data_IF_118818256779
#
_entry.id   IF_118818256779
#
_cell.length_a   1.000
_cell.length_b   1.000
_cell.length_c   1.000
_cell.angle_alpha   90.00
_cell.angle_beta   90.00
_cell.angle_gamma   90.00
#
_symmetry.space_group_name_H-M   'P 1'
#
loop_
_entity.id
_entity.type
_entity.pdbx_description
1 polymer ?
#
# COMPACT_ATOMS: atom_id res chain seq x y z
N UNK A 1 -4.84 18.46 -43.70
CA UNK A 1 -4.34 18.44 -42.39
C UNK A 1 -5.76 17.46 -41.52
N UNK A 2 -5.03 16.70 -41.41
CA UNK A 2 -5.82 15.41 -40.74
C UNK A 2 -5.86 15.75 -39.29
N UNK A 3 -6.77 16.10 -38.86
CA UNK A 3 -6.94 16.76 -37.55
C UNK A 3 -7.35 15.39 -36.29
N UNK A 4 -6.43 14.34 -36.32
CA UNK A 4 -6.04 13.01 -35.98
C UNK A 4 -7.04 12.86 -33.84
N UNK A 5 -7.89 13.84 -33.55
CA UNK A 5 -7.64 13.71 -32.25
C UNK A 5 -8.07 12.56 -31.71
N UNK A 6 -7.46 11.81 -30.74
CA UNK A 6 -7.43 11.04 -30.15
C UNK A 6 -8.61 10.87 -28.96
N UNK A 7 -9.17 10.01 -28.11
CA UNK A 7 -10.16 10.21 -27.03
C UNK A 7 -9.18 9.63 -26.12
N UNK A 8 -9.56 9.63 -24.66
CA UNK A 8 -8.83 8.91 -23.32
C UNK A 8 -9.70 8.09 -23.67
N UNK A 9 -9.06 7.32 -22.96
CA UNK A 9 -10.14 5.74 -23.23
C UNK A 9 -10.38 6.04 -20.90
N UNK A 10 -9.81 6.62 -20.56
CA UNK A 10 -10.03 7.13 -18.97
C UNK A 10 -11.37 7.95 -18.93
N UNK A 11 -11.22 9.01 -19.44
CA UNK A 11 -12.29 10.37 -19.53
C UNK A 11 -12.38 10.82 -20.93
N UNK A 12 -12.78 10.73 -21.98
CA UNK A 12 -13.07 10.71 -23.07
C UNK A 12 -12.73 11.95 -23.59
N UNK A 13 -11.42 13.28 -22.92
CA UNK A 13 -11.15 13.87 -23.66
C UNK A 13 -10.13 13.70 -24.96
N UNK A 14 -10.70 14.80 -25.63
CA UNK A 14 -9.96 14.58 -26.94
C UNK A 14 -8.89 15.37 -27.23
N UNK A 15 -7.64 14.21 -27.57
CA UNK A 15 -6.41 15.31 -27.24
C UNK A 15 -5.43 14.73 -28.40
N UNK A 16 -4.32 15.47 -29.04
CA UNK A 16 -3.62 15.19 -30.05
C UNK A 16 -2.79 13.95 -29.77
N UNK A 17 -2.45 13.60 -31.13
CA UNK A 17 -2.12 11.72 -31.35
C UNK A 17 -0.16 11.98 -30.91
N UNK A 18 0.32 11.06 -29.98
CA UNK A 18 1.45 10.99 -30.09
C UNK A 18 1.90 11.61 -28.35
N UNK A 19 0.83 12.26 -27.43
CA UNK A 19 1.18 12.44 -25.76
C UNK A 19 1.17 10.74 -25.35
N UNK A 20 2.37 10.91 -24.02
CA UNK A 20 2.50 9.50 -23.35
C UNK A 20 1.21 9.72 -22.34
N UNK A 21 0.70 11.01 -21.90
CA UNK A 21 -0.09 11.35 -20.71
C UNK A 21 -1.16 12.13 -20.89
N UNK A 22 -2.67 12.20 -20.40
CA UNK A 22 -3.88 12.61 -20.91
C UNK A 22 -3.85 14.16 -19.87
N UNK A 23 -4.09 15.10 -20.91
CA UNK A 23 -4.08 16.44 -20.31
C UNK A 23 -4.62 16.87 -19.53
N UNK A 24 -6.25 16.02 -19.94
CA UNK A 24 -7.45 16.20 -18.60
C UNK A 24 -7.53 15.71 -17.34
N UNK A 25 -6.66 13.98 -17.50
CA UNK A 25 -7.11 13.28 -16.19
C UNK A 25 -5.34 12.76 -15.63
N UNK A 26 -4.25 13.32 -16.27
CA UNK A 26 -3.32 12.60 -16.01
C UNK A 26 -2.80 11.03 -16.36
N UNK A 27 -3.73 10.76 -17.14
CA UNK A 27 -3.45 9.00 -17.29
C UNK A 27 -2.38 8.63 -18.10
N UNK A 28 -1.59 8.08 -17.45
CA UNK A 28 -0.24 7.40 -18.91
C UNK A 28 -0.68 6.51 -19.50
N UNK A 29 -0.66 6.42 -20.83
CA UNK A 29 -1.33 5.23 -21.62
C UNK A 29 -0.61 3.88 -21.46
N UNK A 30 0.96 4.63 -21.54
CA UNK A 30 1.65 2.80 -21.21
C UNK A 30 1.31 1.98 -20.25
N UNK A 31 1.12 2.78 -19.02
CA UNK A 31 0.70 2.40 -18.10
C UNK A 31 -0.68 1.14 -17.86
N UNK A 32 -1.77 2.08 -18.83
CA UNK A 32 -3.28 1.80 -18.96
C UNK A 32 -3.19 0.48 -19.49
N UNK A 33 -2.53 0.10 -20.56
CA UNK A 33 -2.93 -0.73 -21.26
C UNK A 33 -2.29 -2.65 -20.14
N UNK A 34 -1.31 -2.11 -19.49
CA UNK A 34 -1.06 -3.07 -18.24
C UNK A 34 -1.90 -3.38 -17.63
N UNK A 35 -3.16 -2.89 -17.24
CA UNK A 35 -4.12 -2.95 -15.96
C UNK A 35 -5.28 -3.87 -16.67
N UNK A 36 -5.41 -3.82 -17.87
CA UNK A 36 -6.40 -4.20 -18.66
C UNK A 36 -6.20 -6.00 -18.85
N UNK A 37 -4.79 -6.86 -18.34
CA UNK A 37 -4.94 -7.90 -18.63
C UNK A 37 -5.61 -8.43 -17.31
N UNK A 38 -6.22 -9.62 -17.22
CA UNK A 38 -7.24 -9.88 -16.51
C UNK A 38 -6.45 -10.59 -15.65
N UNK A 39 -6.90 -10.11 -14.65
CA UNK A 39 -5.87 -10.77 -12.90
C UNK A 39 -6.58 -12.04 -12.77
N UNK A 40 -5.87 -13.09 -13.42
CA UNK A 40 -6.09 -14.92 -12.74
C UNK A 40 -5.02 -14.84 -11.67
N UNK A 41 -5.91 -15.18 -10.51
CA UNK A 41 -5.27 -15.82 -9.56
C UNK A 41 -3.93 -16.02 -9.62
N UNK A 42 -3.04 -15.79 -8.54
CA UNK A 42 -2.54 -16.16 -6.93
C UNK A 42 -1.08 -17.13 -7.36
N UNK A 43 -0.02 -17.11 -6.77
CA UNK A 43 0.88 -18.07 -6.15
C UNK A 43 2.67 -17.49 -6.59
N UNK A 44 3.19 -17.07 -5.66
CA UNK A 44 3.65 -17.33 -3.89
C UNK A 44 5.00 -16.74 -3.86
N UNK A 45 5.20 -16.26 -2.63
CA UNK A 45 6.33 -16.95 -2.09
C UNK A 45 7.95 -16.06 -2.60
N UNK A 46 8.21 -15.06 -1.99
CA UNK A 46 9.86 -15.19 -1.83
C UNK A 46 9.91 -14.31 -0.27
N UNK A 47 9.98 -14.45 0.77
CA UNK A 47 11.51 -14.27 1.52
C UNK A 47 11.79 -13.43 1.55
N UNK A 48 11.51 -12.10 2.76
CA UNK A 48 12.64 -11.11 2.41
C UNK A 48 12.54 -10.57 4.21
N UNK A 49 13.89 -10.58 4.54
CA UNK A 49 14.38 -9.93 5.89
C UNK A 49 14.27 -8.48 5.63
N UNK A 50 13.83 -7.36 6.44
CA UNK A 50 14.28 -5.60 6.61
C UNK A 50 14.29 -4.96 5.24
N UNK A 51 13.97 -3.72 5.89
CA UNK A 51 12.46 -3.29 5.63
C UNK A 51 11.91 -2.48 4.02
N UNK A 52 11.42 -2.97 3.53
CA UNK A 52 10.16 -2.05 2.37
C UNK A 52 8.82 -1.55 2.88
N UNK A 53 8.49 -0.06 3.09
CA UNK A 53 7.87 0.43 3.11
C UNK A 53 7.30 -0.15 1.83
N UNK A 54 5.73 -1.03 2.17
CA UNK A 54 4.51 -1.16 1.51
C UNK A 54 3.58 -0.34 1.45
N UNK A 55 3.82 0.54 0.95
CA UNK A 55 2.44 1.25 0.09
C UNK A 55 1.43 0.60 -0.06
N UNK A 56 0.72 -0.47 0.64
CA UNK A 56 0.14 -1.25 -0.22
C UNK A 56 -1.59 -0.78 -0.49
N UNK A 57 -1.71 -0.36 -1.75
CA UNK A 57 -3.00 0.06 -2.42
C UNK A 57 -4.13 -0.99 -2.17
N UNK A 58 -4.67 -0.89 -0.84
CA UNK A 58 -5.99 -1.85 -0.63
C UNK A 58 -7.63 -1.52 -1.09
N UNK A 59 -7.89 -2.61 -2.09
CA UNK A 59 -9.27 -2.47 -2.40
C UNK A 59 -10.38 -1.78 -1.40
N UNK A 60 -10.99 -1.19 -2.17
CA UNK A 60 -12.17 -0.49 -1.43
C UNK A 60 -12.62 -0.90 -0.09
N UNK A 61 -12.71 -2.05 0.05
CA UNK A 61 -13.11 -2.98 1.33
C UNK A 61 -12.21 -2.94 2.78
N UNK A 62 -10.66 -2.25 2.13
CA UNK A 62 -9.73 -2.16 3.27
C UNK A 62 -9.85 -0.69 4.20
N UNK A 63 -10.16 0.20 3.73
CA UNK A 63 -11.08 1.34 4.39
C UNK A 63 -11.10 0.93 6.05
N UNK A 64 -11.71 0.16 6.23
CA UNK A 64 -12.47 -0.26 7.98
C UNK A 64 -11.59 -0.83 8.37
N UNK A 65 -10.48 -2.02 7.35
CA UNK A 65 -9.70 -2.44 8.26
C UNK A 65 -8.36 -1.67 8.44
N UNK A 66 -8.12 -0.64 7.89
CA UNK A 66 -6.90 0.36 7.53
C UNK A 66 -7.34 0.80 8.91
N UNK A 67 -8.85 1.60 9.19
CA UNK A 67 -8.72 3.06 10.23
C UNK A 67 -9.01 1.83 11.21
N UNK A 68 -8.96 0.78 11.54
CA UNK A 68 -8.93 -0.44 12.56
C UNK A 68 -7.18 -0.42 13.01
N UNK A 69 -6.41 -0.88 12.07
CA UNK A 69 -5.59 -0.66 12.48
C UNK A 69 -4.50 0.51 12.79
N UNK A 70 -4.99 1.84 11.72
CA UNK A 70 -4.92 2.98 12.90
C UNK A 70 -4.88 3.41 13.96
N UNK A 71 -6.23 2.85 14.50
CA UNK A 71 -6.97 3.19 15.71
C UNK A 71 -5.92 2.09 16.50
N UNK A 72 -5.93 1.25 16.17
CA UNK A 72 -4.73 0.37 17.39
C UNK A 72 -3.16 0.29 17.44
N UNK A 73 -2.89 1.26 16.88
CA UNK A 73 -1.59 1.46 16.48
C UNK A 73 -1.48 2.95 17.43
N UNK A 74 -2.71 4.23 16.62
CA UNK A 74 -2.29 5.43 17.72
C UNK A 74 -2.64 4.74 19.25
N UNK A 75 -3.92 4.08 19.19
CA UNK A 75 -4.13 3.95 20.91
C UNK A 75 -2.72 3.25 21.64
N UNK A 76 -2.37 2.20 20.71
CA UNK A 76 -0.94 1.15 21.88
C UNK A 76 -0.08 2.42 22.35
N UNK A 77 0.24 3.32 20.84
CA UNK A 77 1.74 3.99 20.72
C UNK A 77 1.20 5.32 22.11
N UNK A 78 -0.20 5.72 21.80
CA UNK A 78 -0.46 6.75 23.12
C UNK A 78 -0.60 6.19 24.47
N UNK A 79 -0.99 5.11 25.06
CA UNK A 79 -0.83 4.66 25.84
C UNK A 79 1.20 4.14 26.54
N UNK A 80 1.52 3.33 25.21
CA UNK A 80 2.88 3.43 25.34
C UNK A 80 3.69 4.46 26.14
N UNK A 81 3.63 5.78 25.68
CA UNK A 81 3.69 7.15 25.66
C UNK A 81 3.27 7.92 26.93
N UNK A 82 2.32 7.62 27.14
CA UNK A 82 1.51 8.25 28.56
C UNK A 82 1.47 7.23 29.63
N UNK A 83 2.33 5.53 29.54
CA UNK A 83 2.24 4.80 30.79
C UNK A 83 3.37 4.81 31.29
N UNK A 84 4.59 5.02 30.74
CA UNK A 84 5.78 5.16 30.71
C UNK A 84 6.41 3.19 30.78
N UNK A 85 6.54 2.81 29.42
CA UNK A 85 7.78 1.95 28.83
C UNK A 85 7.04 0.57 29.01
N UNK A 86 7.45 -0.17 28.30
CA UNK A 86 6.64 -1.65 28.28
C UNK A 86 7.04 -2.88 29.69
N UNK A 87 5.98 -3.47 30.02
CA UNK A 87 6.55 -4.15 31.03
C UNK A 87 7.54 -4.93 30.62
N UNK A 88 8.48 -4.77 31.68
CA UNK A 88 10.01 -5.64 31.68
C UNK A 88 9.63 -7.26 31.82
N UNK A 89 9.15 -8.11 30.34
CA UNK A 89 9.12 -9.41 29.80
C UNK A 89 10.44 -10.12 31.09
N UNK A 90 9.44 -11.02 31.39
CA UNK A 90 10.73 -11.78 32.71
C UNK A 90 12.11 -11.98 32.20
N UNK A 91 13.12 -11.79 32.79
CA UNK A 91 14.28 -11.80 32.76
C UNK A 91 14.43 -13.18 32.98
N UNK A 92 14.37 -14.57 32.29
CA UNK A 92 14.37 -15.93 33.70
C UNK A 92 15.59 -16.18 34.30
N UNK A 93 14.84 -15.63 35.94
CA UNK A 93 15.55 -15.59 36.82
C UNK A 93 16.77 -16.47 36.90
N UNK A 94 17.84 -16.32 36.87
CA UNK A 94 19.41 -17.27 37.26
C UNK A 94 18.85 -18.12 38.08
N UNK A 95 19.10 -19.52 37.89
CA UNK A 95 19.24 -20.20 38.80
C UNK A 95 20.31 -20.67 39.59
N UNK A 96 20.45 -19.60 40.81
CA UNK A 96 21.02 -19.76 42.27
C UNK A 96 20.05 -20.48 42.86
N UNK A 97 20.51 -21.71 42.90
CA UNK A 97 20.17 -22.35 44.47
C UNK A 97 21.63 -23.89 44.61
N UNK A 98 21.82 -23.74 45.89
CA UNK A 98 23.10 -24.74 46.27
C UNK A 98 22.24 -26.25 46.84
N UNK A 99 22.52 -27.03 47.60
CA UNK A 99 23.67 -27.26 48.42
C UNK A 99 25.26 -27.69 48.25
#
# INVERSE_FOLDING_TARGET
MEDTRFRCPKCGYAQRPGRQECQACGVIFAKYDQSLEPQKDKTKEKDQPAPIIVHQEAPSSGRFLQLMIAVLLTAGATYYFTRGGPPAGDRPRGKRRPP
#
